data_IF_170352300398
#
_entry.id   IF_170352300398
#
_cell.length_a   1.000
_cell.length_b   1.000
_cell.length_c   1.000
_cell.angle_alpha   90.00
_cell.angle_beta   90.00
_cell.angle_gamma   90.00
#
_symmetry.space_group_name_H-M   'P 1'
#
loop_
_entity.id
_entity.type
_entity.pdbx_description
1 polymer ?
#
# COMPACT_ATOMS: atom_id res chain seq x y z
N UNK A 1 -10.37 10.91 11.10
CA UNK A 1 -10.43 10.70 10.40
C UNK A 1 -10.25 10.63 10.31
N UNK A 2 -10.08 10.43 10.30
CA UNK A 2 -10.02 10.44 9.79
C UNK A 2 -10.06 10.70 9.76
N UNK A 3 -10.07 10.51 11.18
CA UNK A 3 -10.61 10.05 10.55
C UNK A 3 -10.18 10.08 10.32
N UNK A 4 -10.27 10.13 10.64
CA UNK A 4 -10.47 9.83 9.60
C UNK A 4 -10.36 10.07 9.35
N UNK A 5 -10.34 9.57 9.83
CA UNK A 5 -10.67 8.97 8.97
C UNK A 5 -10.47 9.28 8.26
N UNK A 6 -10.90 9.04 8.74
CA UNK A 6 -11.63 8.68 7.67
C UNK A 6 -12.26 8.81 7.06
N UNK A 7 -12.62 8.34 7.31
CA UNK A 7 -13.23 8.36 6.98
C UNK A 7 -13.84 8.36 6.57
N UNK A 8 -14.08 8.58 6.61
CA UNK A 8 -15.05 8.08 6.53
C UNK A 8 -15.77 8.04 5.42
N UNK A 9 -16.04 7.58 5.55
CA UNK A 9 -16.80 7.38 4.88
C UNK A 9 -17.37 7.65 4.06
N UNK A 10 -17.95 7.56 4.36
CA UNK A 10 -18.38 7.17 3.72
C UNK A 10 -19.51 7.46 3.27
N UNK A 11 -19.46 7.91 4.00
CA UNK A 11 -20.26 7.33 3.39
C UNK A 11 -20.78 6.98 2.74
N UNK A 12 -21.04 7.08 3.03
CA UNK A 12 -21.82 6.99 2.75
C UNK A 12 -21.21 6.63 1.94
N UNK A 13 -21.23 7.36 2.44
CA UNK A 13 -20.82 7.19 2.03
C UNK A 13 -20.72 6.84 1.85
N UNK A 14 -20.01 6.97 1.34
CA UNK A 14 -19.03 6.28 1.57
C UNK A 14 -18.67 5.69 1.75
N UNK A 15 -18.65 5.53 1.22
CA UNK A 15 -17.48 4.68 1.07
C UNK A 15 -16.43 4.55 0.98
N UNK A 16 -15.70 4.53 1.68
CA UNK A 16 -14.24 4.32 2.01
C UNK A 16 -13.60 3.20 1.87
N UNK A 17 -12.56 2.96 1.66
CA UNK A 17 -12.38 1.28 1.05
C UNK A 17 -11.69 0.61 2.36
N UNK A 18 -11.83 -0.20 2.76
CA UNK A 18 -11.41 -1.12 3.94
C UNK A 18 -10.17 -1.19 3.80
N UNK A 19 -9.33 -1.09 5.52
CA UNK A 19 -8.15 -1.27 5.44
C UNK A 19 -8.02 -2.42 6.04
N UNK A 20 -6.68 -3.07 5.77
CA UNK A 20 -6.26 -4.37 6.24
C UNK A 20 -4.87 -4.41 6.79
N UNK A 21 -4.69 -4.44 8.19
CA UNK A 21 -3.16 -5.32 8.70
C UNK A 21 -2.68 -6.31 8.08
N UNK A 22 -1.35 -5.92 7.48
CA UNK A 22 -1.01 -7.26 7.05
C UNK A 22 0.45 -7.66 7.36
N UNK A 23 1.34 -8.27 7.02
CA UNK A 23 2.57 -8.62 7.02
C UNK A 23 3.20 -9.31 6.29
N UNK A 24 3.03 -8.66 4.82
CA UNK A 24 3.33 -9.13 3.48
C UNK A 24 4.93 -9.00 3.04
N UNK A 25 5.43 -9.79 2.78
CA UNK A 25 6.81 -9.21 1.78
C UNK A 25 6.58 -9.07 0.66
N UNK A 26 7.31 -7.54 0.09
CA UNK A 26 7.20 -7.22 -1.45
C UNK A 26 8.60 -6.31 -1.62
N UNK A 27 8.80 -6.08 -2.81
CA UNK A 27 10.00 -5.47 -3.42
C UNK A 27 9.56 -4.06 -4.11
N UNK A 28 10.43 -3.24 -4.05
CA UNK A 28 10.26 -1.70 -4.73
C UNK A 28 11.58 -1.81 -5.42
N UNK A 29 10.91 -1.33 -7.11
CA UNK A 29 12.03 -0.86 -7.99
C UNK A 29 11.74 -1.91 -9.30
N UNK A 30 12.17 -1.74 -10.65
CA UNK A 30 12.11 -2.70 -11.86
C UNK A 30 13.45 -3.18 -11.83
N UNK A 31 13.89 -2.72 -12.01
CA UNK A 31 15.25 -3.80 -12.44
C UNK A 31 15.94 -4.27 -11.10
N UNK A 32 16.64 -3.32 -9.78
CA UNK A 32 17.27 -3.55 -8.88
C UNK A 32 15.96 -3.49 -7.48
N UNK A 33 15.75 -4.41 -7.19
CA UNK A 33 14.84 -4.30 -6.38
C UNK A 33 15.01 -4.49 -4.74
N UNK A 34 14.46 -3.42 -4.08
CA UNK A 34 14.72 -3.83 -2.62
C UNK A 34 13.54 -4.05 -1.99
N UNK A 35 13.98 -4.79 -0.80
CA UNK A 35 12.70 -5.42 -0.13
C UNK A 35 11.75 -5.11 1.00
N UNK A 36 10.75 -4.78 0.85
CA UNK A 36 9.96 -4.28 2.05
C UNK A 36 8.98 -5.01 2.38
N UNK A 37 8.22 -3.82 3.84
CA UNK A 37 7.02 -4.98 3.89
C UNK A 37 5.99 -4.52 3.61
N UNK A 38 4.75 -4.71 3.49
CA UNK A 38 3.96 -3.89 3.45
C UNK A 38 3.38 -4.47 4.66
N UNK A 39 2.58 -3.75 5.24
CA UNK A 39 2.32 -3.11 7.01
C UNK A 39 0.69 -2.97 6.90
N UNK A 40 -0.21 -2.21 6.11
CA UNK A 40 -1.33 -1.82 6.03
C UNK A 40 -1.73 -1.83 4.77
N UNK A 41 -3.01 -2.54 3.57
CA UNK A 41 -2.87 -2.28 3.14
C UNK A 41 -4.73 -1.71 2.42
N UNK A 42 -5.25 -1.07 1.66
CA UNK A 42 -6.47 -1.36 1.11
C UNK A 42 -6.27 -1.19 -0.31
N UNK A 43 -7.52 -0.89 -1.14
CA UNK A 43 -7.37 -1.17 -2.77
C UNK A 43 -7.04 0.51 -3.30
N UNK A 44 -6.72 1.37 -2.60
CA UNK A 44 -5.71 2.73 -3.20
C UNK A 44 -4.62 3.00 -2.51
N UNK A 45 -4.03 1.99 -1.44
CA UNK A 45 -2.95 2.22 -1.66
C UNK A 45 -2.24 1.65 -0.15
N UNK A 46 -1.07 1.80 0.34
CA UNK A 46 -0.61 0.95 1.22
C UNK A 46 0.60 1.41 2.09
N UNK A 47 0.76 1.10 3.47
CA UNK A 47 1.79 1.53 4.50
C UNK A 47 2.74 0.28 4.16
N UNK A 48 4.14 0.83 4.28
CA UNK A 48 5.05 0.00 3.69
C UNK A 48 6.09 0.19 4.90
N UNK A 49 6.75 -0.89 5.45
CA UNK A 49 7.89 -0.61 6.29
C UNK A 49 9.28 -0.77 5.56
N UNK A 50 10.54 -0.01 5.60
CA UNK A 50 11.15 0.47 4.45
C UNK A 50 12.73 0.00 5.02
N UNK A 51 13.51 -0.38 4.58
CA UNK A 51 14.73 -0.73 5.05
C UNK A 51 15.87 0.58 3.98
N UNK A 52 15.15 1.02 3.55
CA UNK A 52 15.84 2.46 3.36
C UNK A 52 14.61 3.67 3.06
N UNK A 53 15.40 4.53 3.23
CA UNK A 53 14.41 5.55 3.43
C UNK A 53 13.98 5.94 1.99
N UNK A 54 12.61 6.35 1.61
CA UNK A 54 12.34 6.63 0.52
C UNK A 54 11.38 8.38 0.85
N UNK A 55 11.78 8.55 -0.97
CA UNK A 55 11.38 10.12 -1.04
C UNK A 55 10.31 10.58 -0.95
N UNK A 56 9.47 11.02 -0.05
CA UNK A 56 8.05 11.94 -0.58
C UNK A 56 7.95 12.61 -1.88
N UNK A 57 6.70 12.47 -2.84
CA UNK A 57 6.21 12.58 -3.72
C UNK A 57 7.27 12.02 -4.90
N UNK A 58 7.77 10.68 -4.60
CA UNK A 58 8.80 9.66 -5.29
C UNK A 58 7.60 8.81 -6.16
N UNK A 59 7.61 8.42 -7.49
CA UNK A 59 7.12 7.28 -7.68
C UNK A 59 7.53 6.16 -7.65
N UNK A 60 6.85 4.94 -6.94
CA UNK A 60 7.55 3.46 -6.63
C UNK A 60 7.36 2.71 -7.80
N UNK A 61 7.67 2.04 -8.03
CA UNK A 61 7.18 0.57 -8.60
C UNK A 61 7.55 -0.73 -7.61
N UNK A 62 6.26 -1.03 -7.32
CA UNK A 62 5.78 -1.96 -6.08
C UNK A 62 4.96 -2.76 -6.87
N UNK A 63 5.98 -4.55 -6.36
CA UNK A 63 6.00 -5.64 -6.89
C UNK A 63 5.43 -6.38 -5.26
N UNK A 64 4.31 -6.82 -5.55
CA UNK A 64 3.35 -7.26 -4.52
C UNK A 64 3.48 -8.97 -4.32
N UNK A 65 2.94 -10.03 -3.20
CA UNK A 65 3.38 -11.40 -3.19
C UNK A 65 2.36 -11.68 -4.48
N UNK A 66 2.21 -12.87 -5.09
CA UNK A 66 1.89 -13.57 -6.21
C UNK A 66 1.88 -12.74 -7.66
N UNK A 67 3.22 -11.98 -7.75
CA UNK A 67 3.35 -11.15 -8.80
C UNK A 67 2.57 -10.24 -9.54
N UNK A 68 1.68 -9.13 -8.76
CA UNK A 68 0.65 -8.44 -8.87
C UNK A 68 1.99 -7.32 -8.68
N UNK A 69 2.16 -5.94 -9.64
CA UNK A 69 3.12 -5.15 -9.67
C UNK A 69 1.84 -3.96 -10.21
N UNK A 70 2.34 -2.47 -8.67
CA UNK A 70 1.59 -1.84 -9.14
C UNK A 70 2.37 -0.42 -8.85
N UNK A 71 2.26 0.54 -9.57
CA UNK A 71 2.91 2.34 -9.60
C UNK A 71 1.82 2.68 -8.58
N UNK A 72 2.85 3.40 -7.10
CA UNK A 72 2.44 4.33 -6.56
C UNK A 72 3.38 5.88 -6.38
N UNK A 73 2.62 6.36 -5.43
CA UNK A 73 2.79 7.70 -5.91
C UNK A 73 3.59 7.76 -3.68
N UNK A 74 4.63 7.87 -3.18
CA UNK A 74 5.05 8.22 -1.78
C UNK A 74 3.92 9.55 -1.75
N UNK A 75 2.81 9.51 -0.53
CA UNK A 75 2.83 10.31 0.19
C UNK A 75 3.32 11.16 1.31
N UNK A 76 3.87 10.18 2.33
CA UNK A 76 4.69 10.33 3.29
C UNK A 76 5.91 9.62 3.15
N UNK A 77 6.88 10.08 3.79
CA UNK A 77 7.86 8.83 4.54
C UNK A 77 8.54 9.34 5.27
N UNK A 78 9.28 8.09 6.33
CA UNK A 78 10.25 8.60 7.07
C UNK A 78 11.47 7.53 7.06
N UNK A 79 12.04 7.19 8.34
CA UNK A 79 13.27 6.45 7.34
C UNK A 79 13.52 5.31 7.36
N UNK A 80 12.30 4.82 7.89
CA UNK A 80 11.52 3.15 8.18
C UNK A 80 10.41 3.28 8.06
N UNK A 81 9.72 4.05 7.07
CA UNK A 81 8.12 3.58 6.88
C UNK A 81 7.80 4.78 5.67
N UNK A 82 6.47 4.18 4.94
CA UNK A 82 6.14 5.13 4.08
C UNK A 82 4.84 5.02 3.58
N UNK A 83 3.89 6.00 3.40
CA UNK A 83 2.54 5.71 2.94
C UNK A 83 2.39 5.96 1.66
N UNK A 84 1.87 5.12 0.53
CA UNK A 84 1.77 5.44 -0.63
C UNK A 84 0.24 5.20 -1.18
N UNK A 85 0.40 5.87 -2.27
CA UNK A 85 -1.24 5.64 -3.00
C UNK A 85 -1.17 5.47 -4.19
N UNK A 86 -1.70 4.40 -4.62
CA UNK A 86 -1.87 3.47 -6.19
C UNK A 86 -2.06 4.47 -7.34
N UNK A 87 -1.55 4.24 -8.32
CA UNK A 87 -1.73 5.49 -9.24
C UNK A 87 -3.58 4.80 -10.08
N UNK A 88 -3.71 3.38 -9.62
CA UNK A 88 -4.65 2.80 -9.92
C UNK A 88 -4.89 1.78 -8.64
N UNK A 89 -6.86 1.90 -8.68
CA UNK A 89 -6.74 1.01 -7.32
C UNK A 89 -6.78 -0.49 -7.84
N UNK A 90 -6.37 -1.37 -6.83
CA UNK A 90 -6.47 -2.91 -6.89
C UNK A 90 -7.77 -2.99 -7.23
N UNK A 91 -7.56 -4.14 -8.12
CA UNK A 91 -8.93 -4.67 -8.21
C UNK A 91 -9.28 -5.95 -6.48
N UNK A 92 -10.75 -5.66 -6.43
CA UNK A 92 -10.53 -6.55 -5.40
C UNK A 92 -10.35 -7.73 -5.10
N UNK A 93 -10.84 -9.00 -5.82
CA UNK A 93 -9.65 -9.80 -5.90
C UNK A 93 -8.63 -10.42 -5.22
N UNK A 94 -8.08 -8.93 -5.82
CA UNK A 94 -6.63 -9.16 -5.50
C UNK A 94 -5.99 -8.99 -4.24
N UNK A 95 -6.92 -7.51 -4.07
CA UNK A 95 -7.23 -7.09 -2.14
C UNK A 95 -6.93 -8.37 -1.49
N UNK A 96 -8.43 -9.17 -2.19
CA UNK A 96 -8.97 -10.14 -1.17
C UNK A 96 -7.64 -11.28 -0.90
N UNK A 97 -7.48 -12.05 -2.07
CA UNK A 97 -6.21 -12.35 -2.27
C UNK A 97 -4.55 -12.26 -1.31
N UNK A 98 -4.66 -10.90 -1.33
CA UNK A 98 -3.26 -10.32 -0.56
C UNK A 98 -3.79 -10.57 0.84
N UNK A 99 -5.02 -10.53 1.40
CA UNK A 99 -5.31 -10.45 3.27
C UNK A 99 -5.43 -12.00 3.28
N UNK A 100 -5.83 -12.41 2.39
CA UNK A 100 -5.75 -14.16 2.71
C UNK A 100 -4.07 -14.90 2.70
N UNK A 101 -3.48 -14.29 2.34
CA UNK A 101 -2.24 -14.64 2.04
C UNK A 101 -1.42 -14.47 3.62
N UNK A 102 -2.19 -13.53 4.42
CA UNK A 102 -1.36 -13.01 5.81
C UNK A 102 -2.24 -13.95 7.12
N UNK A 103 -3.26 -14.73 6.49
CA UNK A 103 -3.62 -15.25 7.45
C UNK A 103 -3.04 -16.55 7.92
#
# INVERSE_FOLDING_TARGET
MFAAEFEPLDTNGRRRSARAPVSLDAHIGKGVRTLCKVVDISIHGARLQTYCALAKGSTIWLTLPGGASVVADVKWADDFSAGCQFKQPLEMDVFEHLVELNR
#
